data_IF_730617638849
#
_entry.id   IF_730617638849
#
_cell.length_a   1.000
_cell.length_b   1.000
_cell.length_c   1.000
_cell.angle_alpha   90.00
_cell.angle_beta   90.00
_cell.angle_gamma   90.00
#
_symmetry.space_group_name_H-M   'P 1'
#
loop_
_entity.id
_entity.type
_entity.pdbx_description
1 polymer ?
#
# COMPACT_ATOMS: atom_id res chain seq x y z
N UNK A 1 23.15 19.16 12.50
CA UNK A 1 23.19 18.51 11.16
C UNK A 1 23.20 16.94 11.77
N UNK A 2 22.20 16.07 11.66
CA UNK A 2 22.46 14.54 12.06
C UNK A 2 23.14 13.89 10.93
N UNK A 3 24.73 13.47 11.43
CA UNK A 3 25.16 12.43 10.07
C UNK A 3 24.26 10.77 10.17
N UNK A 4 24.10 10.59 8.72
CA UNK A 4 24.08 9.11 8.24
C UNK A 4 24.68 8.57 7.57
N UNK A 5 25.24 7.46 8.02
CA UNK A 5 26.08 6.54 7.26
C UNK A 5 25.85 5.27 6.90
N UNK A 6 26.28 4.44 6.48
CA UNK A 6 26.02 2.72 6.27
C UNK A 6 26.92 2.51 7.04
N UNK A 7 26.50 0.42 7.48
CA UNK A 7 27.71 0.18 7.69
C UNK A 7 28.98 0.25 7.43
N UNK A 8 29.12 -0.33 6.06
CA UNK A 8 30.46 0.33 5.55
C UNK A 8 31.56 1.81 6.15
N UNK A 9 30.64 2.52 6.55
CA UNK A 9 31.21 3.98 7.46
C UNK A 9 31.14 5.03 6.06
N UNK A 10 30.47 4.62 5.14
CA UNK A 10 29.86 5.49 3.81
C UNK A 10 28.69 6.05 4.06
N UNK A 11 29.19 7.82 3.82
CA UNK A 11 28.35 8.90 4.49
C UNK A 11 26.84 8.99 3.54
N UNK A 12 26.05 8.51 3.60
CA UNK A 12 24.75 8.38 3.05
C UNK A 12 23.95 10.06 3.02
N UNK A 13 23.85 10.46 3.80
CA UNK A 13 23.13 11.72 4.06
C UNK A 13 23.65 12.65 5.44
N UNK A 14 23.64 14.42 5.34
CA UNK A 14 24.12 14.99 6.30
C UNK A 14 22.30 15.89 6.31
N UNK A 15 21.54 15.68 7.59
CA UNK A 15 20.32 16.09 7.57
C UNK A 15 20.28 17.21 8.76
N UNK A 16 19.48 18.42 8.58
CA UNK A 16 19.29 19.33 9.63
C UNK A 16 18.21 18.46 10.48
N UNK A 17 18.35 18.32 11.71
CA UNK A 17 16.78 18.13 12.60
C UNK A 17 16.31 19.32 12.93
N UNK A 18 15.05 19.09 12.51
CA UNK A 18 13.98 20.28 13.20
C UNK A 18 13.59 19.54 14.37
N UNK A 19 12.74 20.06 15.10
CA UNK A 19 12.02 20.02 16.35
C UNK A 19 11.00 19.04 16.59
N UNK A 20 10.57 18.20 15.45
CA UNK A 20 9.41 17.33 15.51
C UNK A 20 10.08 15.70 14.90
N UNK A 21 11.41 15.45 14.44
CA UNK A 21 12.01 14.88 13.50
C UNK A 21 11.79 13.41 14.63
N UNK A 22 10.47 12.44 14.29
CA UNK A 22 10.82 10.70 14.95
C UNK A 22 11.82 10.22 14.20
N UNK A 23 11.78 8.72 14.33
CA UNK A 23 12.74 7.72 13.84
C UNK A 23 11.86 7.15 11.91
N UNK A 24 10.61 7.25 12.62
CA UNK A 24 9.61 6.70 11.40
C UNK A 24 9.37 7.52 10.29
N UNK A 25 9.17 8.94 10.87
CA UNK A 25 9.71 10.17 9.19
C UNK A 25 11.17 10.10 8.79
N UNK A 26 12.03 9.80 9.80
CA UNK A 26 13.04 9.69 9.27
C UNK A 26 13.65 9.01 8.20
N UNK A 27 13.35 7.41 8.67
CA UNK A 27 13.05 6.26 7.73
C UNK A 27 12.56 6.48 6.57
N UNK A 28 10.91 6.94 6.46
CA UNK A 28 10.69 7.38 5.04
C UNK A 28 11.15 8.90 4.38
N UNK A 29 11.68 9.53 4.98
CA UNK A 29 12.46 10.64 4.43
C UNK A 29 13.49 9.93 3.51
N UNK A 30 14.67 8.85 4.25
CA UNK A 30 15.43 8.17 3.80
C UNK A 30 15.22 7.54 2.67
N UNK A 31 14.09 6.45 2.63
CA UNK A 31 13.52 6.10 1.60
C UNK A 31 12.89 6.78 0.23
N UNK A 32 12.07 8.21 0.72
CA UNK A 32 11.69 9.02 -0.46
C UNK A 32 12.94 9.96 -1.21
N UNK A 33 14.32 10.13 -0.78
CA UNK A 33 15.45 11.33 -1.29
C UNK A 33 16.73 10.55 -1.49
N UNK A 34 16.41 9.31 -0.68
CA UNK A 34 18.18 8.65 -1.30
C UNK A 34 17.45 7.02 -1.52
N UNK A 35 16.48 6.61 -1.83
CA UNK A 35 16.27 5.04 -2.39
C UNK A 35 16.29 4.18 -1.47
N UNK A 36 16.59 4.57 -0.18
CA UNK A 36 16.70 3.39 0.85
C UNK A 36 15.10 2.35 0.61
N UNK A 37 15.24 0.73 1.35
CA UNK A 37 14.75 -0.10 1.43
C UNK A 37 13.36 0.84 2.41
N UNK A 38 11.61 0.55 1.99
CA UNK A 38 10.58 0.59 3.17
C UNK A 38 11.34 0.44 5.18
N UNK A 39 10.46 1.26 5.22
CA UNK A 39 10.54 1.21 7.12
C UNK A 39 11.54 -0.28 7.93
N UNK A 40 10.01 -0.99 7.52
CA UNK A 40 10.42 -2.10 8.24
C UNK A 40 11.67 -2.73 7.71
N UNK A 41 12.82 -2.70 6.73
CA UNK A 41 13.66 -2.95 6.16
C UNK A 41 15.15 -1.92 6.57
N UNK A 42 14.67 -1.24 7.57
CA UNK A 42 15.95 -0.60 7.81
C UNK A 42 15.78 -0.47 9.43
N UNK A 43 17.31 -0.22 10.00
CA UNK A 43 17.54 -0.19 11.13
C UNK A 43 18.12 0.84 11.36
N UNK A 44 18.02 1.61 12.21
CA UNK A 44 18.84 3.33 12.50
C UNK A 44 19.46 2.52 13.88
N UNK A 45 21.20 2.60 14.10
CA UNK A 45 21.53 2.12 15.09
C UNK A 45 22.58 3.71 15.23
N UNK A 46 22.92 3.58 17.00
CA UNK A 46 23.44 4.52 17.40
C UNK A 46 24.32 4.00 18.68
N UNK A 47 25.50 4.42 18.25
CA UNK A 47 26.70 3.70 19.04
C UNK A 47 27.00 2.18 19.15
N UNK A 48 26.36 1.56 18.04
CA UNK A 48 26.33 0.05 17.89
C UNK A 48 24.43 -0.31 18.41
N UNK A 49 23.86 0.43 18.96
CA UNK A 49 22.61 -0.32 20.03
C UNK A 49 21.43 0.31 19.12
N UNK A 50 20.31 -0.73 18.46
CA UNK A 50 19.28 -0.46 17.70
C UNK A 50 18.29 1.43 18.23
N UNK A 51 18.29 2.21 17.59
CA UNK A 51 17.10 3.25 18.12
C UNK A 51 15.98 2.91 17.95
N UNK A 52 15.32 2.73 19.07
CA UNK A 52 13.74 3.35 19.32
C UNK A 52 13.02 4.05 18.44
N UNK A 53 11.75 3.10 17.74
CA UNK A 53 10.87 4.19 16.73
C UNK A 53 10.47 5.21 16.73
N UNK A 54 10.59 5.51 18.38
CA UNK A 54 9.85 6.44 19.17
C UNK A 54 10.98 7.34 20.05
N UNK A 55 11.79 7.18 19.73
CA UNK A 55 12.92 7.75 20.12
C UNK A 55 13.36 9.55 20.17
N UNK A 56 13.93 10.41 20.82
CA UNK A 56 14.25 11.81 20.32
C UNK A 56 15.24 11.55 19.87
N UNK A 57 15.48 11.95 18.63
CA UNK A 57 16.40 12.92 17.90
C UNK A 57 17.63 13.32 18.04
N UNK A 58 16.81 14.46 19.36
CA UNK A 58 17.52 15.55 19.52
C UNK A 58 18.82 15.80 20.04
N UNK A 59 19.03 14.13 20.79
CA UNK A 59 20.40 13.88 20.91
C UNK A 59 21.71 13.49 20.32
N UNK A 60 20.66 13.17 19.14
CA UNK A 60 21.85 11.83 18.12
C UNK A 60 22.42 12.77 16.95
N UNK A 61 24.04 12.68 16.71
CA UNK A 61 24.87 13.39 16.18
C UNK A 61 25.09 12.40 14.98
N UNK A 62 25.24 10.68 15.08
CA UNK A 62 25.55 10.01 14.22
C UNK A 62 24.69 8.89 14.31
N UNK A 63 24.10 8.81 12.72
CA UNK A 63 23.30 7.50 12.89
C UNK A 63 24.03 6.19 11.77
N UNK A 64 23.72 5.20 12.06
CA UNK A 64 24.13 3.84 11.12
C UNK A 64 22.66 3.61 10.78
N UNK A 65 22.99 3.19 9.48
CA UNK A 65 21.87 2.09 8.98
C UNK A 65 22.33 1.38 8.42
N UNK A 66 21.58 0.37 9.00
CA UNK A 66 21.77 -1.50 8.79
C UNK A 66 20.37 -1.66 8.05
N UNK A 67 20.62 -1.99 6.41
CA UNK A 67 19.41 -2.63 5.68
C UNK A 67 19.75 -3.88 5.79
N UNK A 68 18.35 -4.22 6.12
CA UNK A 68 17.58 -5.44 6.42
C UNK A 68 17.31 -6.24 4.71
N UNK A 69 18.36 -7.65 4.48
CA UNK A 69 17.57 -8.09 3.11
C UNK A 69 16.39 -9.00 3.66
N UNK A 70 15.62 -9.31 2.51
CA UNK A 70 14.61 -10.59 3.10
C UNK A 70 15.63 -11.47 3.36
N UNK A 71 14.95 -11.84 4.16
CA UNK A 71 15.60 -13.81 4.94
C UNK A 71 14.48 -15.00 3.95
N UNK A 72 15.32 -15.90 3.97
CA UNK A 72 14.20 -17.12 3.49
C UNK A 72 13.15 -17.30 4.20
N UNK A 73 12.25 -17.07 4.46
CA UNK A 73 10.95 -16.44 5.49
C UNK A 73 10.76 -18.57 5.40
N UNK A 74 10.74 -18.93 6.60
CA UNK A 74 9.96 -20.06 6.92
C UNK A 74 8.89 -19.89 6.66
N UNK A 75 7.76 -21.20 5.73
CA UNK A 75 6.79 -21.16 5.46
C UNK A 75 5.77 -21.02 6.82
N UNK A 76 6.17 -21.06 7.85
CA UNK A 76 5.22 -20.57 9.05
C UNK A 76 4.95 -19.36 8.94
N UNK A 77 6.23 -18.07 8.88
CA UNK A 77 6.14 -16.62 8.70
C UNK A 77 5.34 -16.62 7.73
N UNK A 78 5.47 -16.89 6.54
CA UNK A 78 4.67 -16.81 5.59
C UNK A 78 3.12 -16.91 5.36
N UNK A 79 2.77 -17.90 6.41
CA UNK A 79 1.49 -18.55 6.50
C UNK A 79 1.01 -17.18 7.68
N UNK A 80 1.69 -17.07 8.47
CA UNK A 80 0.81 -16.19 9.66
C UNK A 80 0.82 -14.65 9.20
N UNK A 81 1.81 -14.34 8.06
CA UNK A 81 1.56 -13.02 7.43
C UNK A 81 0.20 -12.97 6.69
N UNK A 82 -0.41 -14.07 5.57
CA UNK A 82 -1.19 -13.94 5.56
C UNK A 82 -2.98 -14.68 6.15
N UNK A 83 -2.30 -15.21 6.90
CA UNK A 83 -3.51 -15.24 7.71
C UNK A 83 -4.08 -13.88 9.23
N UNK A 84 -2.76 -12.88 9.01
CA UNK A 84 -3.08 -11.92 9.32
C UNK A 84 -3.82 -10.92 8.27
N UNK A 85 -3.70 -11.16 7.46
CA UNK A 85 -4.31 -10.44 6.28
C UNK A 85 -5.74 -10.90 5.77
N UNK A 86 -5.68 -12.02 6.33
CA UNK A 86 -7.16 -12.94 5.75
C UNK A 86 -8.25 -12.61 6.94
N UNK A 87 -7.85 -12.41 8.31
CA UNK A 87 -8.84 -12.51 9.22
C UNK A 87 -8.28 -11.29 10.05
N UNK A 88 -7.91 -10.17 9.43
CA UNK A 88 -7.78 -8.52 10.32
C UNK A 88 -7.08 -8.70 11.87
N UNK A 89 -6.04 -9.26 11.98
CA UNK A 89 -5.20 -8.99 13.16
C UNK A 89 -5.08 -7.36 13.76
N UNK A 90 -4.73 -7.34 14.57
CA UNK A 90 -4.38 -6.56 15.96
C UNK A 90 -2.86 -5.71 15.32
N UNK A 91 -3.27 -4.52 14.85
CA UNK A 91 -2.01 -3.60 14.22
C UNK A 91 -0.98 -4.22 14.81
N UNK A 92 -0.76 -4.27 16.24
CA UNK A 92 0.67 -4.45 16.77
C UNK A 92 0.71 -5.74 16.46
N UNK A 93 -0.17 -6.68 16.43
CA UNK A 93 0.67 -7.47 15.84
C UNK A 93 0.88 -7.98 14.45
N UNK A 94 0.72 -7.87 13.66
CA UNK A 94 1.26 -7.55 12.38
C UNK A 94 2.57 -6.71 11.87
N UNK A 95 2.48 -5.57 13.08
CA UNK A 95 3.86 -4.59 12.81
C UNK A 95 4.93 -5.73 13.59
N UNK A 96 4.37 -6.12 14.75
CA UNK A 96 5.51 -7.33 15.68
C UNK A 96 5.84 -8.10 14.10
N UNK A 97 5.10 -8.95 13.17
CA UNK A 97 5.63 -9.75 12.57
C UNK A 97 6.67 -9.37 11.14
N UNK A 98 6.13 -7.92 10.60
CA UNK A 98 6.77 -7.41 10.10
C UNK A 98 7.87 -6.53 10.23
N UNK A 99 8.42 -6.38 11.72
CA UNK A 99 9.94 -6.36 11.75
C UNK A 99 10.95 -7.47 11.80
N UNK A 100 10.48 -8.69 11.54
CA UNK A 100 10.64 -10.06 11.28
C UNK A 100 11.30 -9.39 9.33
N UNK A 101 12.71 -10.33 9.06
CA UNK A 101 13.15 -10.15 7.63
C UNK A 101 12.09 -10.76 6.39
N UNK A 102 11.26 -10.54 6.45
CA UNK A 102 9.94 -11.38 5.73
C UNK A 102 9.55 -10.44 4.56
N UNK A 103 9.53 -11.00 3.35
CA UNK A 103 8.87 -10.62 1.95
C UNK A 103 7.13 -10.08 2.36
N UNK A 104 6.98 -9.02 2.65
CA UNK A 104 5.47 -8.83 2.55
C UNK A 104 4.75 -9.30 1.48
N UNK A 105 5.13 -9.42 0.65
CA UNK A 105 4.57 -10.02 -1.11
C UNK A 105 4.46 -11.51 -1.26
N UNK A 106 4.60 -12.22 0.08
CA UNK A 106 4.72 -13.40 0.29
C UNK A 106 3.60 -14.39 0.07
N UNK A 107 3.50 -15.17 -1.14
CA UNK A 107 1.84 -15.60 -1.50
C UNK A 107 2.00 -16.91 -1.60
N UNK A 108 0.82 -17.78 -0.75
CA UNK A 108 1.15 -19.22 0.16
C UNK A 108 -0.36 -20.14 -0.61
N UNK A 109 -1.00 -19.01 -1.71
CA UNK A 109 -2.53 -19.78 -2.12
C UNK A 109 -2.52 -20.32 -3.64
N UNK A 110 -3.63 -20.96 -3.88
CA UNK A 110 -3.79 -21.40 -5.31
C UNK A 110 -4.29 -20.06 -6.24
N UNK A 111 -4.49 -19.31 -5.73
CA UNK A 111 -5.09 -17.84 -6.52
C UNK A 111 -4.65 -16.88 -6.19
N UNK A 112 -3.17 -17.37 -5.92
CA UNK A 112 -1.30 -16.33 -6.26
C UNK A 112 -1.84 -14.89 -5.94
N UNK A 113 -2.79 -14.66 -4.59
CA UNK A 113 -2.99 -13.22 -3.87
C UNK A 113 -1.92 -13.56 -2.54
N UNK A 114 -1.46 -11.65 -3.00
CA UNK A 114 -0.76 -11.20 -1.83
C UNK A 114 -0.97 -10.79 -0.48
N UNK A 115 -0.31 -10.77 0.24
CA UNK A 115 -1.39 -10.49 1.57
C UNK A 115 -2.15 -9.39 1.47
N UNK A 116 -1.34 -7.76 0.53
CA UNK A 116 -2.37 -6.90 0.61
C UNK A 116 -3.94 -7.13 0.22
N UNK A 117 -3.92 -8.02 -0.93
CA UNK A 117 -5.19 -8.27 -1.77
C UNK A 117 -6.24 -8.81 -1.13
N UNK A 118 -5.93 -10.01 0.02
CA UNK A 118 -6.40 -10.07 0.85
C UNK A 118 -6.99 -8.86 1.79
N UNK A 119 -5.92 -8.36 2.58
CA UNK A 119 -6.57 -7.00 3.30
C UNK A 119 -7.32 -6.08 2.43
N UNK A 120 -7.09 -6.28 1.01
CA UNK A 120 -8.06 -4.93 0.47
C UNK A 120 -8.84 -5.69 0.41
N UNK A 121 -9.64 -7.04 -0.02
CA UNK A 121 -10.54 -7.31 -0.39
C UNK A 121 -11.68 -7.54 1.10
N UNK A 122 -11.17 -7.72 2.33
CA UNK A 122 -11.41 -7.75 3.52
C UNK A 122 -11.55 -6.22 4.06
N UNK A 123 -10.90 -5.45 4.01
CA UNK A 123 -11.13 -3.73 4.00
C UNK A 123 -10.11 -3.98 5.40
N UNK A 124 -9.16 -3.88 6.10
CA UNK A 124 -8.27 -4.28 6.64
C UNK A 124 -7.46 -3.29 6.77
N UNK A 125 -7.96 -1.80 7.07
CA UNK A 125 -6.95 -0.81 6.61
C UNK A 125 -5.94 -0.82 7.38
N UNK A 126 -5.57 -0.77 8.83
CA UNK A 126 -4.65 -1.14 9.15
C UNK A 126 -3.64 -1.81 8.82
N UNK A 127 -4.21 -3.29 7.91
CA UNK A 127 -3.10 -4.10 7.64
C UNK A 127 -2.46 -3.85 6.25
N UNK A 128 -3.55 -3.21 5.60
CA UNK A 128 -3.28 -2.83 4.48
C UNK A 128 -2.01 -1.83 4.52
N UNK A 129 -1.95 -0.71 5.13
CA UNK A 129 -1.08 0.25 5.95
C UNK A 129 0.15 -0.21 5.97
N UNK A 130 0.59 -1.04 6.86
CA UNK A 130 1.70 -1.84 7.42
C UNK A 130 1.99 -2.37 6.04
N UNK A 131 1.71 -3.27 5.34
CA UNK A 131 1.85 -3.91 4.05
C UNK A 131 2.49 -2.61 3.34
N UNK A 132 1.82 -2.26 3.15
CA UNK A 132 2.66 -0.93 2.32
C UNK A 132 3.79 -0.37 2.49
N UNK A 133 3.66 -0.18 4.00
CA UNK A 133 4.83 0.70 4.91
C UNK A 133 6.08 -0.71 4.70
N UNK A 134 5.74 -1.72 4.87
CA UNK A 134 6.94 -2.88 4.34
C UNK A 134 7.34 -2.75 3.15
N UNK A 135 6.23 -2.04 2.31
CA UNK A 135 6.91 -2.04 0.77
C UNK A 135 6.34 -3.11 -0.02
N UNK A 136 5.03 -3.91 0.06
CA UNK A 136 4.10 -4.92 -0.57
C UNK A 136 3.94 -3.57 -1.65
N UNK A 137 4.01 -3.99 -3.16
CA UNK A 137 3.90 -3.83 -4.17
C UNK A 137 2.04 -4.00 -4.57
N UNK A 138 2.04 -2.87 -4.58
CA UNK A 138 0.49 -2.38 -5.07
C UNK A 138 -0.41 -2.95 -6.25
N UNK A 139 0.57 -2.69 -7.20
CA UNK A 139 0.45 -3.02 -8.60
C UNK A 139 0.36 -4.26 -8.70
N UNK A 140 0.95 -5.34 -8.30
CA UNK A 140 0.55 -6.49 -8.24
C UNK A 140 -0.60 -7.23 -8.52
N UNK A 141 -0.49 -8.22 -9.63
CA UNK A 141 -1.71 -8.73 -9.59
C UNK A 141 -1.87 -10.67 -9.21
N UNK A 142 -3.20 -10.99 -9.53
CA UNK A 142 -3.30 -12.24 -8.79
C UNK A 142 -3.60 -12.89 -9.87
N UNK A 143 -4.07 -14.32 -10.34
CA UNK A 143 -3.88 -14.96 -11.34
C UNK A 143 -5.70 -14.46 -12.55
N UNK A 144 -6.30 -13.74 -11.61
CA UNK A 144 -7.41 -13.24 -12.57
C UNK A 144 -6.87 -11.64 -13.27
N UNK A 145 -5.74 -11.38 -12.50
CA UNK A 145 -5.16 -10.11 -13.37
C UNK A 145 -6.27 -9.03 -12.29
N UNK A 146 -6.48 -9.49 -11.34
CA UNK A 146 -6.75 -8.70 -10.24
C UNK A 146 -5.94 -7.98 -9.32
N UNK A 147 -6.13 -6.72 -8.84
CA UNK A 147 -4.92 -5.70 -7.45
C UNK A 147 -6.13 -6.14 -6.94
N UNK A 148 -4.97 -5.04 -5.79
CA UNK A 148 -5.43 -4.74 -4.51
C UNK A 148 -6.77 -3.80 -4.69
N UNK A 149 -5.98 -2.96 -5.32
CA UNK A 149 -7.11 -1.67 -5.39
C UNK A 149 -8.72 -2.34 -6.07
N UNK A 150 -8.37 -3.06 -7.14
CA UNK A 150 -9.80 -3.90 -7.55
C UNK A 150 -10.74 -4.39 -6.72
N UNK A 151 -9.62 -5.73 -5.80
CA UNK A 151 -10.56 -6.05 -4.22
C UNK A 151 -11.38 -5.30 -3.71
N UNK A 152 -10.96 -3.62 -3.52
CA UNK A 152 -11.03 -2.67 -2.79
C UNK A 152 -12.53 -2.08 -3.31
N UNK A 153 -11.96 -2.28 -4.53
CA UNK A 153 -13.31 -1.02 -5.10
C UNK A 153 -14.27 -2.47 -5.40
N UNK A 154 -14.25 -3.40 -5.96
CA UNK A 154 -15.37 -4.31 -5.53
C UNK A 154 -16.01 -4.25 -4.67
N UNK A 155 -15.69 -4.71 -3.42
CA UNK A 155 -16.34 -4.58 -2.03
C UNK A 155 -16.61 -2.87 -1.14
N UNK A 156 -16.60 -1.94 -1.82
CA UNK A 156 -16.41 -0.37 -1.16
C UNK A 156 -15.76 0.04 -0.46
N UNK A 157 -14.48 -0.49 -0.09
CA UNK A 157 -13.75 -0.38 1.00
C UNK A 157 -12.94 0.95 0.48
N UNK A 158 -14.06 2.28 0.90
CA UNK A 158 -12.80 3.36 0.00
C UNK A 158 -11.63 3.99 1.08
N UNK A 159 -11.54 3.47 1.85
CA UNK A 159 -10.51 4.00 3.12
C UNK A 159 -9.18 3.12 2.78
N UNK A 160 -9.61 1.63 2.21
CA UNK A 160 -8.40 1.35 1.51
C UNK A 160 -7.96 1.51 0.14
N UNK A 161 -9.16 1.87 -1.13
CA UNK A 161 -8.84 2.92 -2.06
C UNK A 161 -7.88 3.84 -1.51
N UNK A 162 -8.34 4.98 -0.90
CA UNK A 162 -7.50 5.79 -0.40
C UNK A 162 -6.12 5.57 -0.25
N UNK A 163 -5.89 5.07 0.81
CA UNK A 163 -4.37 4.19 0.96
C UNK A 163 -3.39 3.92 -0.27
N UNK A 164 -4.47 3.11 -1.01
CA UNK A 164 -3.95 2.07 -2.19
C UNK A 164 -3.32 3.58 -3.74
N UNK A 165 -4.44 4.63 -3.33
CA UNK A 165 -4.13 5.60 -4.22
C UNK A 165 -2.77 6.45 -3.78
N UNK A 166 -3.03 6.77 -2.53
CA UNK A 166 -2.36 7.98 -1.96
C UNK A 166 -0.75 6.49 -2.27
N UNK A 167 -0.10 5.42 -2.05
CA UNK A 167 0.46 4.53 -2.06
C UNK A 167 1.17 4.58 -3.36
N UNK A 168 -0.07 5.41 -4.38
CA UNK A 168 0.90 5.37 -6.15
C UNK A 168 0.39 4.14 -6.53
N UNK A 169 -0.86 3.48 -6.61
CA UNK A 169 -1.72 2.36 -7.85
C UNK A 169 -1.64 2.62 -8.42
N UNK A 170 -1.43 1.74 -9.44
CA UNK A 170 -1.97 2.15 -10.67
C UNK A 170 -3.51 1.71 -10.96
N UNK A 171 -4.21 3.06 -11.07
CA UNK A 171 -5.75 2.83 -11.12
C UNK A 171 -6.67 2.66 -12.40
N UNK A 172 -5.82 2.19 -13.34
CA UNK A 172 -6.30 2.03 -14.61
C UNK A 172 -5.46 0.40 -15.14
N UNK A 173 -4.89 -0.20 -14.13
CA UNK A 173 -4.84 -1.33 -14.53
C UNK A 173 -6.46 -2.19 -15.13
N UNK A 174 -6.09 -3.24 -15.76
CA UNK A 174 -7.07 -3.99 -16.23
C UNK A 174 -7.22 -5.59 -16.10
N UNK A 175 -7.80 -6.13 -15.07
CA UNK A 175 -7.89 -7.64 -14.92
C UNK A 175 -7.75 -8.37 -16.27
N UNK A 176 -8.16 -9.76 -16.42
CA UNK A 176 -7.49 -10.70 -18.05
C UNK A 176 -8.74 -10.28 -18.55
N UNK A 177 -10.45 -9.83 -17.80
CA UNK A 177 -11.69 -9.91 -18.55
C UNK A 177 -11.34 -7.97 -19.09
N UNK A 178 -10.44 -7.45 -18.32
CA UNK A 178 -10.64 -6.28 -19.01
C UNK A 178 -11.18 -5.35 -18.19
N UNK A 179 -11.36 -6.08 -16.87
CA UNK A 179 -12.29 -4.92 -15.81
C UNK A 179 -11.12 -3.79 -15.21
N UNK A 180 -11.59 -2.99 -14.85
CA UNK A 180 -10.94 -1.65 -14.02
C UNK A 180 -11.26 -1.71 -12.41
N UNK A 181 -10.50 -1.18 -11.51
CA UNK A 181 -10.75 -0.34 -10.54
C UNK A 181 -12.15 0.22 -10.18
N UNK A 182 -12.42 0.89 -11.28
CA UNK A 182 -13.53 1.68 -11.45
C UNK A 182 -14.66 1.24 -11.91
N UNK A 183 -14.56 0.28 -13.08
CA UNK A 183 -15.71 -0.84 -13.32
C UNK A 183 -16.22 -1.66 -12.04
N UNK A 184 -15.33 -1.70 -11.23
CA UNK A 184 -15.78 -2.79 -10.15
C UNK A 184 -16.55 -1.73 -9.09
N UNK A 185 -16.00 -0.35 -8.82
CA UNK A 185 -16.82 0.27 -8.50
C UNK A 185 -18.56 0.45 -8.79
N UNK A 186 -18.09 0.84 -10.06
CA UNK A 186 -19.88 1.03 -10.70
C UNK A 186 -20.39 -0.16 -10.69
N UNK A 187 -19.80 -1.40 -10.95
CA UNK A 187 -20.88 -2.72 -10.84
C UNK A 187 -21.76 -3.11 -9.46
N UNK A 188 -20.61 -2.79 -8.31
CA UNK A 188 -20.77 -2.70 -6.88
C UNK A 188 -21.52 -1.52 -6.61
N UNK A 189 -21.74 -0.37 -7.35
CA UNK A 189 -22.79 0.29 -7.23
C UNK A 189 -22.39 1.43 -6.09
N UNK A 190 -21.43 1.67 -5.28
CA UNK A 190 -20.40 2.48 -4.39
C UNK A 190 -19.70 4.05 -4.78
N UNK A 191 -20.64 5.06 -4.15
CA UNK A 191 -20.12 6.56 -5.17
C UNK A 191 -19.09 6.68 -4.04
N UNK A 192 -18.69 6.42 -3.21
CA UNK A 192 -17.69 6.71 -2.81
C UNK A 192 -15.88 6.61 -2.99
N UNK A 193 -16.30 4.91 -3.41
CA UNK A 193 -14.56 4.50 -4.54
C UNK A 193 -15.40 4.97 -5.42
N UNK A 194 -16.05 5.38 -6.15
CA UNK A 194 -16.19 5.65 -7.84
C UNK A 194 -15.83 6.84 -7.84
N UNK A 195 -16.24 8.14 -6.95
CA UNK A 195 -15.11 9.10 -6.88
C UNK A 195 -14.03 9.33 -6.41
N UNK A 196 -13.85 8.40 -5.53
CA UNK A 196 -12.13 8.62 -5.27
C UNK A 196 -11.10 8.08 -6.33
N UNK A 197 -11.64 7.28 -6.93
CA UNK A 197 -10.76 6.58 -8.19
C UNK A 197 -10.88 8.14 -9.49
N UNK A 198 -12.19 8.73 -9.80
CA UNK A 198 -12.43 9.77 -10.63
C UNK A 198 -11.30 11.19 -9.92
N UNK A 199 -11.33 11.19 -8.70
CA UNK A 199 -10.68 12.33 -8.04
C UNK A 199 -8.99 11.80 -8.39
N UNK A 200 -8.81 10.98 -8.43
CA UNK A 200 -7.16 10.10 -8.76
C UNK A 200 -7.22 10.08 -10.05
N UNK A 201 -7.99 10.64 -11.13
CA UNK A 201 -7.81 10.40 -12.52
C UNK A 201 -8.34 9.10 -13.51
N UNK A 202 -8.94 8.52 -12.45
CA UNK A 202 -9.27 7.34 -13.25
C UNK A 202 -9.88 7.13 -14.55
N UNK A 203 -9.91 6.74 -15.48
CA UNK A 203 -10.34 6.79 -17.33
C UNK A 203 -11.63 6.20 -16.86
N UNK A 204 -12.61 7.19 -17.17
CA UNK A 204 -14.26 6.45 -17.22
C UNK A 204 -14.71 5.81 -18.34
N UNK A 205 -13.40 6.18 -19.64
CA UNK A 205 -14.18 5.60 -20.82
C UNK A 205 -13.44 4.19 -21.23
N UNK A 206 -12.78 4.20 -20.98
CA UNK A 206 -12.36 2.44 -20.53
C UNK A 206 -13.30 1.65 -20.95
N UNK A 207 -12.99 0.51 -21.79
CA UNK A 207 -14.29 -0.62 -21.61
C UNK A 207 -13.45 -2.10 -21.14
N UNK A 208 -14.27 -2.88 -20.75
CA UNK A 208 -14.08 -4.45 -20.58
C UNK A 208 -14.17 -5.06 -21.61
N UNK A 209 -13.56 -6.43 -21.97
CA UNK A 209 -13.65 -7.24 -23.18
C UNK A 209 -14.40 -7.31 -24.09
N UNK A 210 -15.65 -6.99 -23.39
CA UNK A 210 -17.29 -6.65 -24.01
C UNK A 210 -17.71 -5.91 -24.67
N UNK A 211 -16.65 -4.81 -23.91
CA UNK A 211 -17.04 -3.27 -24.50
C UNK A 211 -17.81 -2.50 -23.55
N UNK A 212 -17.94 -2.71 -22.40
CA UNK A 212 -19.12 -2.21 -21.51
C UNK A 212 -17.65 -1.31 -20.53
N UNK A 213 -18.43 -0.08 -20.58
CA UNK A 213 -17.53 1.19 -19.82
C UNK A 213 -17.73 1.00 -18.47
N UNK A 214 -17.62 1.71 -17.45
CA UNK A 214 -17.92 2.05 -16.23
C UNK A 214 -19.76 2.55 -16.09
N UNK A 215 -20.19 3.45 -16.68
CA UNK A 215 -21.17 4.05 -17.39
C UNK A 215 -22.08 3.44 -17.37
N UNK A 216 -21.94 1.80 -18.38
CA UNK A 216 -22.82 0.77 -18.47
C UNK A 216 -23.04 0.15 -17.98
N UNK A 217 -22.03 -0.44 -16.86
CA UNK A 217 -22.15 -1.33 -16.01
C UNK A 217 -23.15 -0.67 -14.74
N UNK A 218 -23.04 0.66 -14.40
CA UNK A 218 -23.42 0.92 -13.07
C UNK A 218 -25.12 1.28 -13.58
N UNK A 219 -25.23 1.84 -15.23
CA UNK A 219 -26.48 1.37 -15.76
C UNK A 219 -27.29 0.50 -15.89
N UNK A 220 -26.64 -0.69 -16.23
CA UNK A 220 -26.77 -2.04 -16.29
C UNK A 220 -27.71 -2.64 -14.77
N UNK A 221 -26.59 -2.18 -14.15
CA UNK A 221 -26.87 -2.73 -12.45
C UNK A 221 -27.62 -2.05 -11.76
N UNK A 222 -28.22 -0.63 -12.16
CA UNK A 222 -29.15 0.17 -11.53
C UNK A 222 -28.84 1.31 -10.82
N UNK A 223 -27.43 1.37 -10.83
CA UNK A 223 -26.90 2.23 -9.41
C UNK A 223 -26.88 3.92 -10.06
N UNK A 224 -28.07 4.38 -10.59
CA UNK A 224 -28.01 5.95 -10.45
C UNK A 224 -27.03 7.12 -9.76
N UNK A 225 -26.82 6.96 -8.52
CA UNK A 225 -25.85 7.50 -7.63
C UNK A 225 -24.37 7.46 -8.76
N UNK A 226 -23.87 6.56 -8.51
CA UNK A 226 -22.59 6.13 -9.67
C UNK A 226 -22.29 6.38 -10.85
N UNK A 227 -23.50 6.72 -11.55
CA UNK A 227 -24.49 6.67 -12.59
C UNK A 227 -24.10 8.60 -13.13
N UNK A 228 -25.12 9.03 -12.15
CA UNK A 228 -24.65 10.53 -12.07
C UNK A 228 -23.07 10.85 -11.86
N UNK A 229 -22.31 10.47 -10.92
CA UNK A 229 -21.11 11.06 -10.84
C UNK A 229 -20.09 10.86 -12.39
N UNK A 230 -20.50 9.75 -13.12
CA UNK A 230 -19.53 9.64 -14.02
C UNK A 230 -20.20 9.95 -15.06
N UNK A 231 -21.37 10.40 -15.25
CA UNK A 231 -21.94 11.48 -16.37
C UNK A 231 -21.82 12.96 -16.00
N UNK A 232 -21.19 13.59 -15.16
CA UNK A 232 -20.40 14.64 -14.55
C UNK A 232 -19.36 14.99 -15.30
N UNK A 233 -19.41 16.39 -15.81
CA UNK A 233 -17.96 16.69 -16.55
C UNK A 233 -16.83 17.10 -15.53
N UNK A 234 -16.34 16.22 -15.11
CA UNK A 234 -15.27 16.57 -14.53
C UNK A 234 -15.55 15.91 -12.96
N UNK A 235 -14.53 15.77 -11.76
CA UNK A 235 -14.67 15.41 -10.89
C UNK A 235 -14.99 16.84 -9.84
N UNK A 236 -15.04 17.21 -8.70
CA UNK A 236 -15.02 18.43 -8.19
C UNK A 236 -13.60 19.04 -8.01
N UNK A 237 -13.30 19.59 -9.30
CA UNK A 237 -11.76 20.63 -9.14
C UNK A 237 -11.03 21.08 -8.08
N UNK A 238 -10.08 20.97 -7.37
CA UNK A 238 -9.13 21.33 -5.70
C UNK A 238 -9.79 22.27 -5.15
#
# INVERSE_FOLDING_TARGET
MLRITLLSGEELASLPLSEQSDVKELKKRLQQQYGLPPRFRQRLLHEGSVVDEVASLDSLRDLQVLILPFAETSQRHRKMLMDAACNGWAKAEVEALLQLPMDPDARTGADDRSPLMWASLFGYVDVALLLLEAGAQADWCDHDGDTALMYAATNGHAQVVKLLLEAGAQKDLRSKDGWTALMHAAWNGDPQVAQLLLEAGANKDLSDSRGHTPLMLATEAGHNEVRQLLLSEGGPSP
#
